data_IF_738250158451
#
_entry.id   IF_738250158451
#
_cell.length_a   1.000
_cell.length_b   1.000
_cell.length_c   1.000
_cell.angle_alpha   90.00
_cell.angle_beta   90.00
_cell.angle_gamma   90.00
#
_symmetry.space_group_name_H-M   'P 1'
#
loop_
_entity.id
_entity.type
_entity.pdbx_description
1 polymer ?
#
# COMPACT_ATOMS: atom_id res chain seq x y z
N UNK A 1 -7.28 5.29 -22.06
CA UNK A 1 -7.33 4.15 -21.19
C UNK A 1 -8.24 3.51 -21.49
N UNK A 2 -8.47 2.37 -21.67
CA UNK A 2 -9.49 1.04 -21.94
C UNK A 2 -10.59 1.16 -20.90
N UNK A 3 -12.06 1.43 -20.84
CA UNK A 3 -12.46 1.12 -20.28
C UNK A 3 -12.89 -0.03 -18.92
N UNK A 4 -12.29 -0.76 -19.59
CA UNK A 4 -12.71 -2.52 -18.79
C UNK A 4 -10.96 -2.57 -17.77
N UNK A 5 -10.10 -1.69 -18.27
CA UNK A 5 -8.92 -2.07 -17.16
C UNK A 5 -9.36 -1.26 -16.39
N UNK A 6 -10.18 0.31 -16.78
CA UNK A 6 -10.49 1.38 -15.50
C UNK A 6 -11.70 0.86 -14.63
N UNK A 7 -12.35 -0.21 -14.97
CA UNK A 7 -13.34 -0.56 -14.21
C UNK A 7 -12.59 -1.95 -13.24
N UNK A 8 -11.59 -2.79 -13.88
CA UNK A 8 -11.10 -3.35 -13.19
C UNK A 8 -9.65 -2.92 -11.92
N UNK A 9 -9.58 -1.86 -12.32
CA UNK A 9 -8.18 -1.03 -11.08
C UNK A 9 -8.90 -1.04 -10.24
N UNK A 10 -10.15 -0.18 -10.55
CA UNK A 10 -11.65 0.06 -9.89
C UNK A 10 -11.89 -0.89 -7.98
N UNK A 11 -11.89 -1.83 -9.10
CA UNK A 11 -12.35 -3.48 -8.33
C UNK A 11 -11.17 -4.06 -7.71
N UNK A 12 -10.25 -3.73 -8.37
CA UNK A 12 -9.08 -4.72 -7.53
C UNK A 12 -8.55 -3.51 -6.30
N UNK A 13 -8.76 -2.34 -6.34
CA UNK A 13 -8.20 -1.36 -5.35
C UNK A 13 -9.41 -1.33 -4.44
N UNK A 14 -10.72 -1.66 -4.68
CA UNK A 14 -11.71 -1.72 -3.50
C UNK A 14 -11.48 -2.74 -3.22
N UNK A 15 -10.70 -4.19 -3.78
CA UNK A 15 -10.74 -5.33 -2.78
C UNK A 15 -9.12 -5.37 -1.80
N UNK A 16 -8.90 -4.79 -2.70
CA UNK A 16 -7.51 -4.25 -1.38
C UNK A 16 -7.34 -3.48 -0.49
N UNK A 17 -8.08 -2.80 -0.87
CA UNK A 17 -8.55 -1.48 0.17
C UNK A 17 -9.44 -2.30 1.70
N UNK A 18 -10.36 -2.78 1.21
CA UNK A 18 -11.57 -3.62 2.44
C UNK A 18 -10.45 -4.68 2.93
N UNK A 19 -9.37 -5.81 2.17
CA UNK A 19 -8.55 -6.68 2.69
C UNK A 19 -8.13 -6.19 3.88
N UNK A 20 -7.13 -4.73 3.32
CA UNK A 20 -5.89 -4.64 3.81
C UNK A 20 -6.58 -3.61 5.21
N UNK A 21 -7.82 -3.52 5.06
CA UNK A 21 -8.62 -2.73 6.24
C UNK A 21 -8.91 -3.60 7.32
N UNK A 22 -9.23 -4.87 7.18
CA UNK A 22 -9.66 -5.43 7.81
C UNK A 22 -8.56 -6.26 8.47
N UNK A 23 -7.47 -6.86 7.23
CA UNK A 23 -6.18 -7.34 8.07
C UNK A 23 -5.47 -7.07 8.92
N UNK A 24 -5.04 -5.46 8.92
CA UNK A 24 -4.55 -4.73 9.42
C UNK A 24 -5.37 -3.97 10.59
N UNK A 25 -6.00 -3.69 10.53
CA UNK A 25 -7.24 -3.51 11.67
C UNK A 25 -7.43 -4.42 12.73
N UNK A 26 -7.71 -5.75 12.13
CA UNK A 26 -7.18 -7.17 13.33
C UNK A 26 -6.12 -7.92 13.78
N UNK A 27 -5.06 -7.64 13.00
CA UNK A 27 -4.13 -7.99 13.50
C UNK A 27 -2.93 -6.63 14.72
N UNK A 28 -3.55 -5.46 14.22
CA UNK A 28 -3.19 -4.56 15.65
C UNK A 28 -3.90 -4.55 16.44
N UNK A 29 -5.59 -4.54 16.45
CA UNK A 29 -6.19 -5.22 17.84
C UNK A 29 -5.22 -6.32 17.99
N UNK A 30 -5.17 -7.63 17.64
CA UNK A 30 -5.09 -8.81 18.25
C UNK A 30 -3.39 -8.33 19.19
N UNK A 31 -2.48 -7.73 18.56
CA UNK A 31 -1.02 -7.31 19.27
C UNK A 31 -1.60 -6.42 20.22
N UNK A 32 -2.54 -5.64 20.28
CA UNK A 32 -2.47 -4.21 20.89
C UNK A 32 -3.72 -4.26 22.03
N UNK A 33 -4.47 -5.07 22.21
CA UNK A 33 -5.58 -4.92 22.92
C UNK A 33 -5.61 -5.18 24.37
N UNK A 34 -4.42 -5.92 24.54
CA UNK A 34 -3.97 -5.90 26.25
C UNK A 34 -2.84 -4.58 26.81
N UNK A 35 -2.24 -4.21 25.78
CA UNK A 35 -1.44 -3.02 26.06
C UNK A 35 -2.06 -1.35 26.40
N UNK A 36 -0.92 -1.21 27.31
CA UNK A 36 -1.22 0.44 27.49
C UNK A 36 -1.36 0.93 25.99
N UNK A 37 -1.80 2.31 26.07
CA UNK A 37 -2.35 3.12 25.63
C UNK A 37 -1.26 3.38 24.16
N UNK A 38 -1.03 4.12 23.35
CA UNK A 38 -0.07 4.02 22.57
C UNK A 38 0.55 5.64 22.40
N UNK A 39 2.20 6.13 22.46
CA UNK A 39 2.35 7.35 22.38
C UNK A 39 3.17 6.94 20.77
N UNK A 40 3.74 7.93 20.07
CA UNK A 40 4.53 8.59 19.09
C UNK A 40 5.65 7.48 18.59
N UNK A 41 6.82 7.37 20.00
CA UNK A 41 7.56 6.73 20.48
C UNK A 41 7.31 5.45 21.79
N UNK A 42 8.76 5.08 22.40
CA UNK A 42 8.47 4.47 23.04
C UNK A 42 8.65 3.02 22.59
N UNK A 43 8.42 1.85 23.83
CA UNK A 43 8.44 0.30 23.24
C UNK A 43 7.23 0.32 23.09
N UNK A 44 6.23 0.54 22.94
CA UNK A 44 4.99 0.36 22.29
C UNK A 44 4.53 1.51 21.50
N UNK A 45 5.42 1.99 20.82
CA UNK A 45 5.04 3.51 19.91
C UNK A 45 4.59 2.95 18.50
N UNK A 46 3.27 4.00 18.18
CA UNK A 46 2.49 3.97 16.94
C UNK A 46 3.36 3.66 15.73
N UNK A 47 5.02 4.93 15.78
CA UNK A 47 5.56 5.48 14.93
C UNK A 47 5.95 4.97 14.23
N UNK A 48 6.94 3.91 15.24
CA UNK A 48 7.89 2.38 14.39
C UNK A 48 7.00 1.52 13.53
N UNK A 49 5.82 1.28 14.05
CA UNK A 49 4.82 0.17 13.93
C UNK A 49 4.09 0.37 12.12
N UNK A 50 4.15 2.01 12.18
CA UNK A 50 3.31 2.22 10.97
C UNK A 50 4.43 2.78 10.15
N UNK A 51 5.37 3.11 10.29
CA UNK A 51 6.55 3.14 9.16
C UNK A 51 6.87 1.69 8.65
N UNK A 52 7.13 0.71 9.47
CA UNK A 52 7.24 -0.69 9.15
C UNK A 52 6.21 -0.89 7.94
N UNK A 53 4.74 -1.21 8.41
CA UNK A 53 3.90 -1.52 8.21
C UNK A 53 3.50 -0.64 7.06
N UNK A 54 3.97 0.34 6.45
CA UNK A 54 3.75 0.99 5.70
C UNK A 54 4.91 0.54 3.92
N UNK A 55 5.92 0.48 4.69
CA UNK A 55 6.78 -0.11 4.34
C UNK A 55 6.90 -1.61 3.42
N UNK A 56 6.29 -2.89 4.70
CA UNK A 56 6.13 -3.86 3.95
C UNK A 56 4.77 -4.04 3.38
N UNK A 57 3.75 -3.19 3.40
CA UNK A 57 2.39 -3.28 2.86
C UNK A 57 2.41 -2.78 1.56
N UNK A 58 3.25 -1.70 1.48
CA UNK A 58 3.01 -1.56 -0.25
C UNK A 58 4.32 -2.39 -1.22
N UNK A 59 5.19 -2.74 -0.35
CA UNK A 59 6.06 -3.42 -1.03
C UNK A 59 5.66 -5.11 -1.57
N UNK A 60 5.02 -5.45 -0.81
CA UNK A 60 3.76 -6.66 -0.91
C UNK A 60 3.05 -6.69 -1.79
N UNK A 61 1.99 -5.55 -1.57
CA UNK A 61 0.90 -5.25 -2.57
C UNK A 61 1.61 -4.81 -3.82
N UNK A 62 2.64 -4.32 -4.02
CA UNK A 62 3.10 -3.95 -5.27
C UNK A 62 3.77 -5.11 -5.99
N UNK A 63 4.86 -5.95 -5.29
CA UNK A 63 5.46 -7.12 -6.20
C UNK A 63 4.31 -8.11 -6.60
N UNK A 64 2.96 -8.39 -5.52
CA UNK A 64 2.51 -9.21 -6.21
C UNK A 64 1.38 -8.92 -6.67
N UNK A 65 0.82 -7.80 -7.08
CA UNK A 65 0.13 -7.03 -7.96
C UNK A 65 0.80 -7.01 -9.53
N UNK A 66 1.99 -6.29 -9.49
CA UNK A 66 2.73 -6.93 -10.39
C UNK A 66 2.92 -8.17 -11.30
N UNK A 67 3.35 -8.99 -10.84
CA UNK A 67 3.63 -10.33 -10.73
C UNK A 67 2.42 -10.63 -11.48
N UNK A 68 1.23 -11.29 -10.69
CA UNK A 68 -0.25 -11.78 -11.10
C UNK A 68 -0.57 -11.01 -12.04
N UNK A 69 -0.62 -9.60 -12.49
CA UNK A 69 -0.89 -8.49 -13.81
C UNK A 69 0.22 -9.26 -15.24
N UNK A 70 1.46 -8.93 -14.76
CA UNK A 70 2.13 -9.98 -15.47
C UNK A 70 2.36 -11.16 -16.32
N UNK A 71 1.69 -12.03 -15.51
CA UNK A 71 1.45 -14.02 -15.56
C UNK A 71 -0.17 -13.57 -16.53
N UNK A 72 -1.11 -12.54 -15.69
CA UNK A 72 -2.15 -12.63 -16.83
C UNK A 72 -2.01 -12.22 -18.28
N UNK A 73 -1.08 -11.10 -18.35
CA UNK A 73 -0.82 -10.85 -20.33
C UNK A 73 0.01 -11.32 -20.36
N UNK A 74 0.78 -12.31 -19.84
CA UNK A 74 1.55 -13.46 -20.55
C UNK A 74 0.79 -14.19 -21.29
N UNK A 75 -0.91 -14.79 -20.67
CA UNK A 75 -1.76 -15.71 -20.80
C UNK A 75 -2.44 -15.07 -21.93
N UNK A 76 -2.70 -13.90 -22.09
CA UNK A 76 -3.35 -13.12 -23.52
C UNK A 76 -5.00 -12.51 -22.61
N UNK A 77 -4.84 -12.57 -21.07
CA UNK A 77 -6.28 -12.37 -20.47
C UNK A 77 -5.98 -10.51 -20.34
N UNK A 78 -5.17 -9.73 -20.37
CA UNK A 78 -4.98 -8.71 -20.61
C UNK A 78 -4.16 -7.77 -21.83
N UNK A 79 -4.67 -6.70 -22.21
CA UNK A 79 -3.79 -6.06 -23.21
C UNK A 79 -2.83 -5.76 -22.55
N UNK A 80 -1.74 -5.45 -23.29
CA UNK A 80 -0.19 -4.56 -22.83
C UNK A 80 -0.91 -3.14 -22.79
N UNK A 81 -0.19 -2.22 -21.81
CA UNK A 81 -0.03 -0.82 -21.60
C UNK A 81 0.78 -0.49 -22.14
N UNK A 82 0.27 0.48 -22.94
CA UNK A 82 1.70 1.17 -23.77
C UNK A 82 2.24 1.97 -22.61
N UNK A 83 3.97 2.23 -23.17
CA UNK A 83 4.77 3.16 -22.23
C UNK A 83 4.10 4.39 -22.16
N UNK A 84 3.71 5.05 -22.85
CA UNK A 84 2.95 6.55 -23.28
C UNK A 84 2.00 6.54 -21.87
N UNK A 85 1.05 5.45 -21.78
CA UNK A 85 0.14 5.15 -21.20
C UNK A 85 0.37 5.18 -19.46
N UNK A 86 1.66 4.95 -19.59
CA UNK A 86 1.98 4.81 -17.85
C UNK A 86 2.59 6.40 -17.23
N UNK A 87 3.02 7.32 -18.38
CA UNK A 87 2.66 8.29 -17.85
C UNK A 87 4.00 8.96 -16.88
N UNK A 88 4.07 9.36 -15.69
CA UNK A 88 4.98 10.03 -14.84
C UNK A 88 5.68 8.77 -14.34
N UNK A 89 4.94 7.44 -14.07
CA UNK A 89 5.35 5.97 -13.70
C UNK A 89 6.48 5.51 -14.52
N UNK A 90 6.17 5.76 -15.66
CA UNK A 90 7.71 5.64 -16.52
C UNK A 90 9.02 6.58 -16.24
N UNK A 91 8.98 7.00 -15.53
CA UNK A 91 10.42 8.31 -15.49
C UNK A 91 11.00 6.91 -13.93
N UNK A 92 10.41 6.68 -13.24
CA UNK A 92 10.63 5.92 -11.71
C UNK A 92 10.64 4.38 -12.02
N UNK A 93 9.92 3.89 -12.79
CA UNK A 93 9.95 2.02 -12.91
C UNK A 93 10.88 1.26 -13.02
N UNK A 94 11.40 0.48 -13.08
CA UNK A 94 12.63 -0.35 -13.03
C UNK A 94 11.97 -1.38 -14.03
N UNK A 95 12.51 -1.82 -15.16
CA UNK A 95 12.57 -3.09 -15.63
C UNK A 95 12.02 -4.81 -14.54
N UNK A 96 12.89 -4.26 -13.40
CA UNK A 96 12.42 -5.44 -12.20
C UNK A 96 12.04 -4.92 -11.25
N UNK A 97 10.31 -6.25 -11.60
CA UNK A 97 9.68 -5.91 -10.41
C UNK A 97 10.02 -5.62 -8.69
N UNK A 98 11.09 -6.47 -8.81
CA UNK A 98 11.49 -6.07 -7.21
C UNK A 98 11.95 -4.69 -6.63
N UNK A 99 12.66 -4.45 -7.69
CA UNK A 99 13.21 -2.94 -7.76
C UNK A 99 12.07 -2.10 -7.30
N UNK A 100 10.89 -1.74 -8.47
CA UNK A 100 9.83 -1.32 -8.14
C UNK A 100 8.96 -1.70 -6.71
N UNK A 101 9.09 -2.79 -6.45
CA UNK A 101 8.62 -3.24 -4.96
C UNK A 101 8.91 -2.65 -3.99
N UNK A 102 10.53 -2.26 -3.94
CA UNK A 102 11.36 -2.04 -2.73
C UNK A 102 11.01 -0.25 -3.06
N UNK A 103 10.85 0.21 -4.28
CA UNK A 103 10.57 2.01 -4.35
C UNK A 103 9.22 2.17 -3.73
N UNK A 104 8.18 1.13 -4.20
CA UNK A 104 6.61 1.56 -3.34
C UNK A 104 6.63 1.33 -1.40
N UNK A 105 7.68 0.21 -1.57
CA UNK A 105 8.05 0.36 0.14
C UNK A 105 8.50 1.61 0.79
N UNK A 106 9.72 2.08 0.29
CA UNK A 106 10.12 3.60 0.46
C UNK A 106 8.82 4.21 0.74
N UNK A 107 8.72 4.51 -0.70
CA UNK A 107 7.02 5.67 -0.78
C UNK A 107 5.69 5.35 0.22
N UNK A 108 5.72 3.96 0.96
CA UNK A 108 5.10 3.83 1.73
C UNK A 108 5.28 4.52 2.81
N UNK A 109 7.02 4.20 3.04
CA UNK A 109 7.56 4.47 4.70
C UNK A 109 7.81 5.52 4.74
N UNK A 110 7.76 6.41 3.62
CA UNK A 110 7.65 7.85 3.68
C UNK A 110 6.35 8.56 3.80
N UNK A 111 5.15 8.12 3.09
CA UNK A 111 4.15 8.38 3.54
C UNK A 111 3.50 7.93 5.31
N UNK A 112 3.76 7.03 6.02
CA UNK A 112 4.08 6.40 7.08
C UNK A 112 4.40 7.54 8.15
N UNK A 113 5.90 8.00 7.58
CA UNK A 113 6.59 9.02 8.35
C UNK A 113 6.08 10.15 8.57
N UNK A 114 5.61 10.88 7.57
CA UNK A 114 4.59 12.23 7.21
C UNK A 114 3.74 11.88 7.64
N UNK A 115 2.48 10.72 8.11
CA UNK A 115 1.46 10.61 8.50
C UNK A 115 1.66 10.59 10.05
N UNK A 116 3.05 9.77 10.62
CA UNK A 116 3.30 10.21 12.21
C UNK A 116 3.86 11.56 12.37
N UNK A 117 4.79 12.24 11.78
CA UNK A 117 4.91 13.61 11.90
C UNK A 117 3.53 14.75 12.14
N UNK A 118 2.41 14.53 11.40
CA UNK A 118 1.03 14.74 11.59
C UNK A 118 0.79 14.30 12.77
N UNK A 119 0.73 13.59 13.15
CA UNK A 119 0.05 12.76 14.36
C UNK A 119 0.83 13.57 16.00
N UNK A 120 2.02 13.36 15.46
CA UNK A 120 3.20 13.93 16.57
C UNK A 120 2.64 15.52 16.57
N UNK A 121 2.52 16.34 15.90
CA UNK A 121 2.40 18.03 15.82
C UNK A 121 0.98 18.14 16.24
N UNK A 122 0.18 17.33 16.02
CA UNK A 122 -1.29 17.63 16.82
C UNK A 122 -1.57 17.45 18.00
N UNK A 123 -1.86 18.28 18.77
CA UNK A 123 -1.94 17.88 20.72
C UNK A 123 -3.04 17.05 20.64
N UNK A 124 -3.43 15.52 20.05
CA UNK A 124 -3.68 14.57 20.29
C UNK A 124 -3.27 13.54 21.54
N UNK A 125 -4.54 12.95 22.36
CA UNK A 125 -3.37 12.45 23.83
C UNK A 125 -3.40 11.13 22.95
N UNK A 126 -2.27 9.84 23.56
CA UNK A 126 -1.82 8.75 23.55
C UNK A 126 -3.20 8.07 22.73
N UNK A 127 -2.96 7.01 22.09
CA UNK A 127 -3.82 6.23 21.26
C UNK A 127 -4.62 4.98 22.35
N UNK A 128 -5.55 4.82 22.04
CA UNK A 128 -6.07 4.16 23.00
C UNK A 128 -6.04 2.68 21.62
N UNK A 129 -5.94 0.99 22.35
CA UNK A 129 -5.36 0.05 21.09
C UNK A 129 -6.69 0.26 20.33
N UNK A 130 -7.79 -0.02 20.96
CA UNK A 130 -8.70 0.15 19.67
C UNK A 130 -8.63 1.35 18.63
N UNK A 131 -8.53 2.54 19.53
CA UNK A 131 -8.86 3.75 18.08
C UNK A 131 -6.89 3.61 17.05
N UNK A 132 -6.42 2.95 17.97
CA UNK A 132 -4.78 2.81 16.78
C UNK A 132 -5.16 1.23 15.62
N UNK A 133 -5.82 0.56 16.29
CA UNK A 133 -6.26 -1.07 15.64
C UNK A 133 -7.22 -0.02 14.72
N UNK A 134 -8.27 0.85 14.92
CA UNK A 134 -9.42 0.91 13.56
C UNK A 134 -8.07 2.01 12.88
N UNK A 135 -7.33 2.94 13.37
CA UNK A 135 -6.74 4.15 12.37
C UNK A 135 -6.05 3.27 11.26
N UNK A 136 -4.96 2.39 12.13
CA UNK A 136 -3.83 1.51 11.31
C UNK A 136 -4.98 0.78 10.37
N UNK A 137 -5.80 0.15 10.58
CA UNK A 137 -6.72 -0.39 9.29
C UNK A 137 -7.37 0.36 7.91
N UNK A 138 -8.04 1.77 8.38
CA UNK A 138 -8.19 2.39 7.29
C UNK A 138 -7.36 3.03 6.48
N UNK A 139 -5.84 3.18 7.38
CA UNK A 139 -4.90 3.96 7.06
C UNK A 139 -4.15 2.51 6.10
N UNK A 140 -4.27 1.85 6.24
CA UNK A 140 -3.33 0.31 5.57
C UNK A 140 -4.09 0.52 4.24
N UNK A 141 -5.60 -0.12 4.39
CA UNK A 141 -6.51 -0.01 3.28
C UNK A 141 -6.70 1.52 2.32
N UNK A 142 -6.28 2.55 2.65
CA UNK A 142 -5.97 3.77 1.70
C UNK A 142 -4.59 3.14 1.11
N UNK A 143 -3.54 3.39 1.69
CA UNK A 143 -2.25 2.61 1.42
C UNK A 143 -2.54 1.54 0.16
N UNK A 144 -2.62 0.39 0.16
CA UNK A 144 -3.17 -0.60 -0.52
C UNK A 144 -4.37 0.12 -1.79
N UNK A 145 -5.05 0.62 -1.89
CA UNK A 145 -5.81 1.21 -2.59
C UNK A 145 -4.86 2.25 -3.63
N UNK A 146 -4.07 2.98 -3.18
CA UNK A 146 -3.06 3.73 -4.06
C UNK A 146 -2.26 3.12 -4.48
N UNK A 147 -1.41 2.03 -3.96
CA UNK A 147 -0.70 1.36 -4.92
C UNK A 147 -0.55 0.20 -5.54
N UNK A 148 -2.28 -0.13 -5.64
CA UNK A 148 -2.97 -1.10 -6.67
C UNK A 148 -2.45 -0.49 -7.96
N UNK A 149 -3.18 0.78 -8.46
CA UNK A 149 -3.28 1.32 -9.98
C UNK A 149 -2.31 1.30 -10.20
N UNK A 150 -1.15 1.80 -10.10
CA UNK A 150 0.04 2.16 -10.67
C UNK A 150 1.35 0.20 -10.75
N UNK A 151 0.59 -0.03 -9.92
CA UNK A 151 1.52 -1.61 -9.55
C UNK A 151 0.93 -2.46 -11.25
N UNK A 152 -0.38 -2.58 -11.02
CA UNK A 152 -1.06 -3.20 -11.89
C UNK A 152 -0.49 -2.44 -13.83
N UNK A 153 -0.52 -0.83 -13.43
CA UNK A 153 0.21 -0.57 -14.51
C UNK A 153 1.54 -0.89 -14.94
N UNK A 154 2.44 -1.09 -13.83
CA UNK A 154 3.51 -1.32 -14.42
C UNK A 154 3.13 -3.52 -14.68
N UNK A 155 2.49 -3.84 -14.28
CA UNK A 155 2.58 -5.38 -14.24
C UNK A 155 1.99 -5.74 -15.71
N UNK A 156 1.02 -4.85 -16.38
CA UNK A 156 0.59 -5.01 -17.65
C UNK A 156 1.69 -4.15 -18.74
N UNK A 157 3.00 -3.79 -18.34
CA UNK A 157 3.64 -2.84 -19.18
C UNK A 157 3.90 -3.90 -20.49
N UNK A 158 3.84 -3.43 -21.41
CA UNK A 158 4.38 -3.57 -23.01
C UNK A 158 5.73 -4.13 -22.18
N UNK A 159 6.67 -5.12 -23.03
CA UNK A 159 7.90 -5.49 -23.03
C UNK A 159 8.18 -5.16 -24.15
N UNK A 160 9.14 -4.20 -24.52
CA UNK A 160 9.60 -4.58 -25.57
C UNK A 160 11.10 -5.25 -25.53
#
# INVERSE_FOLDING_TARGET
>A
MNHKLASHIRAQSRNNFLINLVLNGLIAWFLLKDKPALSAGGEHGYGPDLVITGFLLAALVAVFTMKIHRGQLAKGQHEAVPEQALGAIARVASRSDWLNSLLFGVAGAMLAGATVGVLVLLPVPPFEPLAYALFKGVWAGILAALVVPPAIRIGLRATS
#
